data_IF_276234668963
#
_entry.id   IF_276234668963
#
_cell.length_a   1.000
_cell.length_b   1.000
_cell.length_c   1.000
_cell.angle_alpha   90.00
_cell.angle_beta   90.00
_cell.angle_gamma   90.00
#
_symmetry.space_group_name_H-M   'P 1'
#
loop_
_entity.id
_entity.type
_entity.pdbx_description
1 polymer ?
#
# COMPACT_ATOMS: atom_id res chain seq x y z
N UNK A 1 -9.18 0.42 -14.10
CA UNK A 1 -10.36 1.01 -13.16
C UNK A 1 -9.91 1.33 -12.23
N UNK A 2 -10.90 2.50 -12.32
CA UNK A 2 -10.22 3.33 -11.07
C UNK A 2 -11.46 2.57 -9.86
N UNK A 3 -10.82 2.56 -8.57
CA UNK A 3 -10.94 2.12 -7.48
C UNK A 3 -11.44 3.34 -6.44
N UNK A 4 -10.81 4.07 -6.61
CA UNK A 4 -11.18 5.81 -5.92
C UNK A 4 -10.63 6.84 -6.31
N UNK A 5 -11.25 8.11 -6.12
CA UNK A 5 -10.51 8.88 -6.81
C UNK A 5 -10.66 9.99 -6.04
N UNK A 6 -10.83 9.72 -4.89
CA UNK A 6 -10.49 10.80 -3.23
C UNK A 6 -9.68 11.31 -2.91
N UNK A 7 -9.16 12.49 -3.11
CA UNK A 7 -7.61 12.99 -2.34
C UNK A 7 -7.93 13.75 -1.16
N UNK A 8 -6.72 14.04 -0.72
CA UNK A 8 -6.38 14.38 0.70
C UNK A 8 -6.34 13.62 1.84
N UNK A 9 -5.81 13.81 3.09
CA UNK A 9 -5.99 13.06 4.12
C UNK A 9 -7.19 13.56 4.69
N UNK A 10 -8.69 12.83 4.35
CA UNK A 10 -9.87 13.26 4.71
C UNK A 10 -10.88 12.68 4.24
N UNK A 11 -11.80 11.78 5.39
CA UNK A 11 -12.89 11.43 5.12
C UNK A 11 -14.23 11.91 4.47
N UNK A 12 -14.30 11.87 3.27
CA UNK A 12 -15.03 12.76 2.25
C UNK A 12 -16.31 12.14 2.55
N UNK A 13 -17.51 12.91 2.14
CA UNK A 13 -18.52 12.55 2.32
C UNK A 13 -19.28 11.86 0.61
N UNK A 14 -20.38 11.44 0.80
CA UNK A 14 -20.88 10.40 0.23
C UNK A 14 -20.22 8.96 -0.49
N UNK A 15 -19.94 8.29 -1.72
CA UNK A 15 -20.06 7.43 -2.32
C UNK A 15 -18.21 7.22 -2.56
N UNK A 16 -17.73 8.11 -2.38
CA UNK A 16 -16.37 8.17 -2.86
C UNK A 16 -15.06 8.15 -2.31
N UNK A 17 -14.30 6.72 -2.53
CA UNK A 17 -13.24 5.75 -1.92
C UNK A 17 -12.33 7.03 -1.65
N UNK A 18 -11.31 6.66 -1.39
CA UNK A 18 -9.73 7.19 -1.63
C UNK A 18 -9.28 6.51 -2.43
N UNK A 19 -8.23 7.80 -3.01
CA UNK A 19 -7.29 7.35 -4.37
C UNK A 19 -6.52 5.60 -4.68
N UNK A 20 -7.24 5.39 -5.38
CA UNK A 20 -7.19 4.14 -5.71
C UNK A 20 -6.71 3.70 -7.42
N UNK A 21 -6.08 3.04 -8.19
CA UNK A 21 -5.93 2.45 -9.35
C UNK A 21 -5.95 0.96 -9.66
N UNK A 22 -6.37 0.20 -10.30
CA UNK A 22 -6.43 -1.01 -10.70
C UNK A 22 -5.98 -0.96 -12.38
N UNK A 23 -4.30 -1.32 -12.65
CA UNK A 23 -4.37 -1.31 -13.56
C UNK A 23 -4.12 -3.12 -14.27
N UNK A 24 -4.60 -3.08 -15.29
CA UNK A 24 -5.17 -4.89 -16.24
C UNK A 24 -4.36 -4.93 -17.26
N UNK A 25 -3.37 -6.20 -17.12
CA UNK A 25 -2.62 -6.21 -18.35
C UNK A 25 -2.70 -8.15 -18.19
N UNK A 26 -3.82 -8.64 -19.42
CA UNK A 26 -3.58 -10.03 -19.35
C UNK A 26 -4.44 -10.33 -17.91
N UNK A 27 -4.21 -11.39 -16.97
CA UNK A 27 -4.38 -12.05 -16.19
C UNK A 27 -3.89 -11.25 -14.79
N UNK A 28 -2.92 -9.96 -15.06
CA UNK A 28 -1.98 -9.57 -13.61
C UNK A 28 -2.88 -8.08 -13.55
N UNK A 29 -3.21 -7.93 -12.67
CA UNK A 29 -3.77 -7.17 -11.45
C UNK A 29 -2.68 -5.96 -11.00
N UNK A 30 -2.33 -4.86 -11.34
CA UNK A 30 -1.76 -4.12 -10.45
C UNK A 30 -2.02 -2.54 -9.87
N UNK A 31 -1.99 -2.99 -8.69
CA UNK A 31 -2.74 -1.81 -7.67
C UNK A 31 -1.56 0.00 -7.41
N UNK A 32 -2.18 1.13 -7.46
CA UNK A 32 -1.45 2.57 -7.57
C UNK A 32 -1.76 3.14 -6.92
N UNK A 33 -1.77 2.84 -5.38
CA UNK A 33 -2.23 3.72 -4.32
C UNK A 33 -3.71 2.73 -3.67
N UNK A 34 -3.17 2.88 -2.29
CA UNK A 34 -4.19 2.41 -1.45
C UNK A 34 -4.67 3.36 -0.22
N UNK A 35 -5.84 4.36 -0.82
CA UNK A 35 -6.70 4.92 -0.10
C UNK A 35 -7.36 4.29 0.20
N UNK A 36 -8.39 4.96 1.47
CA UNK A 36 -9.65 4.87 2.29
C UNK A 36 -10.36 3.82 1.06
N UNK A 37 -10.77 2.22 1.81
CA UNK A 37 -11.54 1.55 0.95
C UNK A 37 -11.16 0.74 -0.34
N UNK A 38 -10.17 0.72 -0.61
CA UNK A 38 -9.54 0.28 -1.45
C UNK A 38 -9.34 -1.01 -1.93
N UNK A 39 -9.16 -1.95 -0.47
CA UNK A 39 -9.27 -3.41 -0.42
C UNK A 39 -10.65 -3.43 -0.85
N UNK A 40 -11.61 -2.80 -0.38
CA UNK A 40 -13.05 -3.29 -0.37
C UNK A 40 -13.15 -2.91 -2.13
N UNK A 41 -12.86 -1.82 -2.28
CA UNK A 41 -13.64 -1.50 -3.80
C UNK A 41 -13.13 -2.96 -4.79
N UNK A 42 -11.56 -3.41 -4.67
CA UNK A 42 -10.90 -4.14 -5.19
C UNK A 42 -11.24 -5.53 -5.05
N UNK A 43 -12.20 -5.75 -4.30
CA UNK A 43 -12.61 -7.06 -4.05
C UNK A 43 -13.82 -6.86 -4.52
N UNK A 44 -14.88 -5.82 -4.41
CA UNK A 44 -16.33 -5.50 -5.35
C UNK A 44 -15.79 -5.13 -7.04
N UNK A 45 -14.57 -5.18 -7.35
CA UNK A 45 -14.76 -4.91 -8.75
C UNK A 45 -14.23 -6.46 -9.71
N UNK A 46 -14.49 -7.49 -8.27
CA UNK A 46 -14.13 -9.20 -9.16
C UNK A 46 -12.47 -9.29 -9.23
N UNK A 47 -11.48 -8.54 -9.19
CA UNK A 47 -10.25 -8.52 -9.86
C UNK A 47 -9.44 -9.19 -8.37
N UNK A 48 -10.24 -9.28 -7.00
CA UNK A 48 -9.56 -10.12 -6.28
C UNK A 48 -10.89 -10.99 -5.77
N UNK A 49 -10.38 -12.32 -6.18
CA UNK A 49 -11.69 -13.34 -5.20
C UNK A 49 -12.33 -14.13 -6.14
N UNK A 50 -12.54 -14.01 -7.24
CA UNK A 50 -13.37 -14.80 -8.52
C UNK A 50 -12.31 -16.16 -8.20
N UNK A 51 -12.77 -16.97 -8.33
CA UNK A 51 -12.44 -18.63 -7.76
C UNK A 51 -12.06 -19.36 -9.06
N UNK A 52 -12.75 -18.88 -9.66
CA UNK A 52 -12.87 -19.20 -11.22
C UNK A 52 -11.84 -18.56 -12.29
N UNK A 53 -11.17 -17.39 -11.71
CA UNK A 53 -10.35 -16.86 -12.56
C UNK A 53 -9.65 -15.75 -11.90
N UNK A 54 -8.95 -15.90 -10.46
CA UNK A 54 -8.34 -15.44 -9.49
C UNK A 54 -7.28 -14.63 -9.93
N UNK A 55 -7.63 -13.14 -10.48
CA UNK A 55 -7.25 -12.15 -10.83
C UNK A 55 -5.56 -12.09 -10.02
N UNK A 56 -4.68 -12.10 -10.67
CA UNK A 56 -3.16 -12.58 -10.33
C UNK A 56 -2.71 -10.75 -9.83
N UNK A 57 -2.99 -10.54 -9.04
CA UNK A 57 -2.04 -8.92 -8.03
C UNK A 57 -0.77 -9.16 -8.04
N UNK A 58 -0.05 -8.70 -9.10
CA UNK A 58 1.25 -9.05 -9.33
C UNK A 58 2.20 -7.96 -8.03
N UNK A 59 1.64 -6.86 -7.95
CA UNK A 59 2.17 -5.69 -7.16
C UNK A 59 1.09 -4.38 -6.66
N UNK A 60 1.69 -3.88 -6.14
CA UNK A 60 0.89 -2.69 -5.55
C UNK A 60 2.08 -1.65 -5.82
N UNK A 61 2.06 -0.19 -5.86
CA UNK A 61 2.70 0.72 -6.16
C UNK A 61 2.11 1.69 -5.14
N UNK A 62 2.68 2.46 -4.40
CA UNK A 62 2.77 3.80 -3.39
C UNK A 62 3.38 4.70 -4.16
N UNK A 63 2.62 5.92 -4.79
CA UNK A 63 3.23 7.39 -5.42
C UNK A 63 3.99 7.90 -4.55
N UNK A 64 3.49 7.62 -3.10
CA UNK A 64 4.31 9.09 -1.66
C UNK A 64 3.51 8.47 -0.45
N UNK A 65 4.24 8.53 0.48
CA UNK A 65 4.15 7.91 2.02
C UNK A 65 3.24 9.03 2.67
N UNK A 66 1.94 9.90 1.76
CA UNK A 66 0.61 10.28 2.70
C UNK A 66 -0.40 9.77 2.80
N UNK A 67 -1.23 9.88 4.23
CA UNK A 67 -1.64 8.58 4.50
C UNK A 67 -3.16 8.67 3.48
N UNK A 68 -3.40 9.48 2.89
CA UNK A 68 -4.52 9.33 1.97
C UNK A 68 -3.97 8.43 0.41
N UNK A 69 -2.94 7.60 0.65
CA UNK A 69 -2.42 6.98 -0.26
C UNK A 69 -2.06 5.52 0.12
N UNK A 70 -2.02 5.52 1.64
CA UNK A 70 -1.20 4.09 2.44
C UNK A 70 -2.35 3.57 3.49
N UNK A 71 -3.37 4.55 3.83
CA UNK A 71 -4.05 4.04 5.33
C UNK A 71 -4.69 2.94 5.14
N UNK A 72 -5.21 2.47 3.79
CA UNK A 72 -5.44 0.73 3.46
C UNK A 72 -4.49 -0.31 3.24
N UNK A 73 -3.58 -0.40 3.33
CA UNK A 73 -2.14 -0.96 3.71
C UNK A 73 -2.13 -1.73 4.80
N UNK A 74 -2.25 -0.95 6.03
CA UNK A 74 -2.39 -1.77 6.99
C UNK A 74 -3.48 -2.98 7.38
N UNK A 75 -4.57 -2.54 6.84
CA UNK A 75 -5.91 -3.24 6.82
C UNK A 75 -5.39 -4.38 5.18
N UNK A 76 -4.80 -4.39 4.19
CA UNK A 76 -4.47 -5.20 3.32
C UNK A 76 -3.61 -6.04 3.98
N UNK A 77 -2.30 -5.67 4.29
CA UNK A 77 -1.29 -6.03 5.14
C UNK A 77 -1.27 -7.49 6.17
N UNK A 78 -2.31 -6.73 7.02
CA UNK A 78 -2.89 -8.18 8.17
C UNK A 78 -4.02 -9.05 7.14
N UNK A 79 -5.00 -8.60 6.42
CA UNK A 79 -5.78 -9.30 5.91
C UNK A 79 -5.46 -10.18 4.84
N UNK A 80 -4.89 -10.15 3.85
CA UNK A 80 -4.17 -10.81 2.63
C UNK A 80 -3.70 -11.76 3.08
N UNK A 81 -3.42 -12.32 4.37
CA UNK A 81 -3.11 -13.57 4.66
C UNK A 81 -4.55 -14.30 4.43
N UNK A 82 -5.60 -14.34 4.87
CA UNK A 82 -6.60 -14.27 5.50
C UNK A 82 -7.59 -14.77 4.56
N UNK A 83 -7.41 -13.90 3.60
CA UNK A 83 -8.42 -13.83 2.32
C UNK A 83 -7.49 -13.54 1.18
N UNK A 84 -6.16 -13.51 0.94
CA UNK A 84 -5.79 -14.17 -0.34
C UNK A 84 -5.05 -15.67 -0.07
N UNK A 85 -4.74 -16.32 0.97
CA UNK A 85 -4.38 -17.28 0.82
C UNK A 85 -4.96 -18.64 0.45
N UNK A 86 -6.62 -18.54 0.12
CA UNK A 86 -7.53 -19.84 -0.90
C UNK A 86 -6.89 -19.45 -2.27
N UNK A 87 -6.35 -18.98 -2.71
CA UNK A 87 -6.00 -18.75 -4.14
C UNK A 87 -4.80 -19.06 -4.97
N UNK A 88 -3.51 -19.04 -3.77
CA UNK A 88 -2.28 -19.10 -4.16
C UNK A 88 -1.25 -20.16 -4.04
N UNK A 89 -1.12 -20.89 -5.38
CA UNK A 89 0.08 -21.77 -5.27
C UNK A 89 0.75 -20.56 -6.43
N UNK A 90 1.95 -19.59 -6.14
CA UNK A 90 2.80 -19.19 -6.87
C UNK A 90 3.77 -18.02 -5.89
N UNK A 91 4.30 -17.00 -6.70
CA UNK A 91 5.24 -15.96 -6.33
C UNK A 91 4.59 -15.05 -5.23
N UNK A 92 5.08 -14.12 -4.56
CA UNK A 92 4.59 -13.37 -3.80
C UNK A 92 4.53 -11.95 -4.79
N UNK A 93 3.45 -11.62 -4.81
CA UNK A 93 3.10 -9.73 -4.90
C UNK A 93 4.03 -9.21 -4.48
N UNK A 94 4.38 -8.17 -5.70
CA UNK A 94 5.42 -6.78 -5.07
C UNK A 94 5.41 -5.57 -4.71
N UNK A 95 5.82 -5.36 -3.74
CA UNK A 95 5.09 -3.94 -3.07
C UNK A 95 6.43 -3.07 -3.45
N UNK A 96 5.66 -1.87 -3.85
CA UNK A 96 6.74 -0.64 -4.26
C UNK A 96 6.34 0.87 -3.75
N UNK A 97 7.59 1.39 -3.10
CA UNK A 97 7.31 2.50 -3.13
C UNK A 97 8.20 3.55 -2.22
N UNK A 98 8.25 4.83 -1.80
CA UNK A 98 8.99 5.50 -1.60
C UNK A 98 9.93 4.61 -0.65
N UNK A 99 11.51 4.88 -0.43
CA UNK A 99 12.26 4.80 0.79
C UNK A 99 12.27 5.92 1.73
N UNK A 100 12.32 6.06 3.10
CA UNK A 100 12.85 6.59 4.09
C UNK A 100 13.13 7.92 3.73
N UNK A 101 12.79 9.18 4.52
CA UNK A 101 13.46 10.62 4.07
C UNK A 101 13.45 11.26 5.36
N UNK A 102 14.54 12.58 5.13
CA UNK A 102 14.77 13.14 6.58
C UNK A 102 13.56 13.82 7.00
N UNK A 103 13.16 14.59 5.29
CA UNK A 103 12.58 15.62 5.12
C UNK A 103 11.04 15.69 4.45
N UNK A 104 9.67 16.02 4.41
CA UNK A 104 8.82 16.44 3.37
C UNK A 104 9.32 16.98 2.24
N UNK A 105 8.89 16.36 1.41
CA UNK A 105 8.65 17.24 -0.04
C UNK A 105 8.27 18.80 0.39
N UNK A 106 9.32 19.78 0.17
CA UNK A 106 9.13 21.13 -0.16
C UNK A 106 8.08 22.03 -0.72
N UNK A 107 6.75 22.10 0.26
CA UNK A 107 4.87 22.55 0.12
C UNK A 107 5.20 23.57 0.05
N UNK A 108 6.08 24.72 0.75
CA UNK A 108 5.81 25.43 1.39
C UNK A 108 6.20 26.88 0.92
N UNK A 109 6.53 28.44 0.56
CA UNK A 109 6.68 29.26 -0.37
C UNK A 109 8.46 29.74 0.34
N UNK A 110 9.59 29.47 -0.75
CA UNK A 110 10.81 29.37 -0.10
C UNK A 110 11.22 30.23 1.12
N UNK A 111 10.36 31.23 1.55
CA UNK A 111 10.70 32.00 2.81
C UNK A 111 10.20 31.84 3.99
N UNK A 112 9.62 30.52 4.39
CA UNK A 112 9.09 30.13 5.37
C UNK A 112 9.90 28.47 5.09
N UNK A 113 10.56 28.64 6.76
CA UNK A 113 11.22 27.63 7.39
C UNK A 113 10.21 26.42 7.23
N UNK A 114 10.87 25.36 6.96
CA UNK A 114 10.53 23.69 6.77
C UNK A 114 10.11 23.34 8.11
N UNK A 115 9.17 23.04 8.23
CA UNK A 115 8.38 22.58 9.81
C UNK A 115 9.54 21.57 10.03
N UNK A 116 9.84 21.22 11.54
CA UNK A 116 10.58 20.14 12.19
C UNK A 116 9.75 18.65 11.15
N UNK A 117 10.18 17.66 11.77
CA UNK A 117 9.91 16.66 11.78
C UNK A 117 8.49 16.47 12.72
N UNK A 118 6.98 15.62 12.64
CA UNK A 118 6.44 15.46 13.81
C UNK A 118 7.21 14.40 14.42
N UNK A 119 7.79 13.33 14.13
CA UNK A 119 8.18 12.29 14.99
C UNK A 119 9.76 12.97 15.07
N UNK A 120 10.28 13.15 16.16
CA UNK A 120 11.71 13.55 16.26
C UNK A 120 12.65 11.98 15.56
N UNK A 121 12.12 11.16 16.58
CA UNK A 121 13.31 9.94 16.50
C UNK A 121 13.10 9.29 15.33
N UNK A 122 12.98 9.74 14.56
CA UNK A 122 12.81 8.79 12.79
C UNK A 122 12.42 9.76 11.76
N UNK A 123 13.25 9.24 10.56
CA UNK A 123 12.58 10.24 9.23
C UNK A 123 10.69 9.82 8.96
N UNK A 124 10.41 10.19 8.30
CA UNK A 124 9.46 9.97 7.21
C UNK A 124 9.67 8.85 6.51
N UNK A 125 8.94 7.81 7.07
CA UNK A 125 8.98 6.14 6.89
C UNK A 125 8.44 6.17 5.60
N UNK A 126 9.43 5.13 4.76
CA UNK A 126 8.84 4.63 3.34
C UNK A 126 8.31 3.73 3.69
N UNK A 127 7.95 2.69 2.76
CA UNK A 127 7.01 1.69 2.83
C UNK A 127 7.49 0.56 3.23
N UNK A 128 8.84 0.19 3.24
CA UNK A 128 9.70 -1.14 4.23
C UNK A 128 10.05 -0.37 5.84
N UNK A 129 9.62 0.67 5.52
CA UNK A 129 10.04 0.57 7.35
C UNK A 129 8.45 0.57 7.95
N UNK A 130 7.76 1.03 7.00
CA UNK A 130 6.42 1.54 7.91
C UNK A 130 5.76 -0.16 7.80
N UNK A 131 5.86 -1.18 6.77
CA UNK A 131 5.56 -2.38 6.84
C UNK A 131 6.21 -2.82 7.88
N UNK A 132 7.33 -2.67 8.45
CA UNK A 132 8.38 -3.17 9.46
C UNK A 132 7.65 -2.66 10.67
N UNK A 133 7.13 -1.70 11.39
CA UNK A 133 6.28 -1.04 12.18
C UNK A 133 5.14 -1.69 12.31
N UNK A 134 4.07 -2.04 10.88
CA UNK A 134 3.23 -2.63 10.90
C UNK A 134 3.20 -3.91 11.48
N UNK A 135 4.24 -4.35 11.05
CA UNK A 135 4.69 -6.51 11.64
C UNK A 135 4.65 -6.20 12.60
N UNK A 136 4.88 -5.47 13.54
CA UNK A 136 5.52 -5.09 14.90
C UNK A 136 4.14 -5.16 15.67
N UNK A 137 3.04 -4.00 15.04
CA UNK A 137 2.29 -3.67 15.97
C UNK A 137 1.02 -4.82 15.77
N UNK A 138 0.80 -5.11 14.64
CA UNK A 138 0.20 -6.52 14.44
C UNK A 138 0.84 -7.92 14.51
N UNK A 139 1.96 -7.94 15.65
CA UNK A 139 2.34 -9.37 15.91
C UNK A 139 1.41 -10.32 16.63
N UNK A 140 -0.12 -9.70 17.51
CA UNK A 140 -0.74 -10.83 17.37
C UNK A 140 -1.54 -11.39 16.25
N UNK A 141 -1.42 -11.11 15.42
CA UNK A 141 -1.84 -11.40 14.18
C UNK A 141 -1.55 -12.33 13.32
N UNK A 142 0.42 -12.44 14.16
CA UNK A 142 1.07 -13.31 13.31
C UNK A 142 1.34 -14.28 14.45
N UNK A 143 0.66 -15.40 14.55
CA UNK A 143 1.37 -16.22 15.44
C UNK A 143 1.26 -17.99 14.48
N UNK A 144 2.65 -18.28 14.03
CA UNK A 144 3.03 -19.40 13.30
C UNK A 144 3.55 -19.20 12.21
N UNK A 145 3.94 -20.21 11.26
CA UNK A 145 4.99 -20.43 10.32
C UNK A 145 4.98 -19.42 9.05
N UNK A 146 4.06 -18.37 8.99
CA UNK A 146 3.35 -17.62 7.59
C UNK A 146 3.88 -16.22 8.42
N UNK A 147 4.69 -15.96 7.76
CA UNK A 147 5.41 -14.26 8.39
C UNK A 147 4.95 -13.41 6.63
N UNK A 148 3.67 -12.58 6.50
CA UNK A 148 4.21 -11.32 5.88
C UNK A 148 5.10 -10.62 5.49
N UNK A 149 5.75 -10.52 4.09
CA UNK A 149 7.02 -10.39 3.73
C UNK A 149 8.41 -11.16 3.58
N UNK A 150 7.82 -12.67 4.21
CA UNK A 150 8.80 -13.65 3.53
C UNK A 150 8.17 -14.62 2.62
N UNK A 151 7.06 -15.00 2.82
CA UNK A 151 5.56 -15.89 2.04
C UNK A 151 4.98 -15.23 1.34
N UNK A 152 4.67 -14.04 1.43
CA UNK A 152 3.78 -13.56 0.18
C UNK A 152 3.82 -12.37 -0.10
N UNK A 153 4.87 -11.40 0.07
CA UNK A 153 5.23 -10.02 -0.16
C UNK A 153 6.48 -10.04 -0.35
N UNK A 154 7.05 -9.12 -1.62
CA UNK A 154 7.85 -8.69 -1.54
C UNK A 154 8.50 -6.99 -1.64
N UNK A 155 8.68 -6.55 -0.63
CA UNK A 155 8.97 -5.19 -0.59
C UNK A 155 10.26 -4.69 -1.47
N UNK A 156 10.14 -3.96 -2.31
CA UNK A 156 11.05 -2.81 -2.66
C UNK A 156 11.04 -1.47 -2.76
N UNK A 157 12.00 -1.01 -2.28
CA UNK A 157 12.01 1.04 -2.59
C UNK A 157 12.71 1.00 -4.12
N UNK A 158 11.53 1.70 -4.78
CA UNK A 158 11.94 2.55 -5.92
C UNK A 158 12.98 3.22 -6.02
N UNK A 159 14.49 2.78 -6.18
CA UNK A 159 15.48 3.59 -6.95
C UNK A 159 15.10 4.41 -8.19
N UNK A 160 15.88 5.71 -8.44
CA UNK A 160 15.83 6.54 -9.48
C UNK A 160 16.80 5.34 -10.25
N UNK A 161 16.49 5.47 -11.68
CA UNK A 161 17.56 5.11 -12.89
C UNK A 161 18.53 5.88 -12.79
N UNK A 162 19.62 5.53 -12.53
CA UNK A 162 20.67 6.50 -12.80
C UNK A 162 20.97 6.88 -13.98
N UNK A 163 20.95 8.60 -13.80
CA UNK A 163 21.20 8.98 -14.70
C UNK A 163 23.30 8.94 -15.31
#
# INVERSE_FOLDING_TARGET
MLLGTGGGPIVLSGDRMGISTAVVYGNNVYVVDLGHGAAVQLLRSGLLGDPSAPANVRGIFFTHMHSDHTVEWPALYTTAQINLLRARSGEPFRVFGPGDRPVPPRTFPPDRPAPGPVNPGGPISGISAMTGYLRQAFAADYSGKLIVGQDLMQLGVGTRPGR
#
